data_IF_915422332534
#
_entry.id   IF_915422332534
#
_cell.length_a   1.000
_cell.length_b   1.000
_cell.length_c   1.000
_cell.angle_alpha   90.00
_cell.angle_beta   90.00
_cell.angle_gamma   90.00
#
_symmetry.space_group_name_H-M   'P 1'
#
loop_
_entity.id
_entity.type
_entity.pdbx_description
1 polymer ?
#
# COMPACT_ATOMS: atom_id res chain seq x y z
N UNK A 1 -5.70 -20.16 14.02
CA UNK A 1 -5.20 -19.86 13.83
C UNK A 1 -4.88 -19.24 13.49
N UNK A 2 -4.57 -18.63 13.36
CA UNK A 2 -4.27 -18.03 12.79
C UNK A 2 -3.58 -16.97 13.03
N UNK A 3 -2.88 -16.73 13.06
CA UNK A 3 -2.04 -15.83 13.15
C UNK A 3 -2.01 -14.63 11.95
N UNK A 4 -2.90 -14.86 11.31
CA UNK A 4 -2.95 -13.55 10.48
C UNK A 4 -3.30 -12.24 11.38
N UNK A 5 -2.86 -11.31 11.17
CA UNK A 5 -2.69 -9.68 12.00
C UNK A 5 -3.52 -9.16 11.34
N UNK A 6 -5.07 -8.72 11.50
CA UNK A 6 -5.84 -7.63 10.65
C UNK A 6 -5.51 -6.69 11.66
N UNK A 7 -6.06 -5.60 10.46
CA UNK A 7 -5.74 -4.29 11.43
C UNK A 7 -5.71 -3.30 10.53
N UNK A 8 -6.54 -1.85 10.91
CA UNK A 8 -6.47 -0.72 9.99
C UNK A 8 -6.35 0.52 10.46
N UNK A 9 -5.04 0.78 9.78
CA UNK A 9 -4.20 2.24 9.68
C UNK A 9 -4.98 3.16 9.33
N UNK A 10 -5.27 4.29 9.85
CA UNK A 10 -5.81 5.46 9.37
C UNK A 10 -5.68 6.49 9.95
N UNK A 11 -5.92 7.66 9.28
CA UNK A 11 -5.97 9.13 9.72
C UNK A 11 -6.88 9.56 9.39
N UNK A 12 -6.97 10.97 9.39
CA UNK A 12 -8.10 11.79 8.91
C UNK A 12 -8.02 11.72 6.89
N UNK A 13 -6.69 11.13 6.71
CA UNK A 13 -6.51 11.45 5.15
C UNK A 13 -6.49 10.09 4.48
N UNK A 14 -6.62 8.76 5.23
CA UNK A 14 -6.60 7.50 4.46
C UNK A 14 -6.97 6.82 5.59
N UNK A 15 -7.42 5.57 4.72
CA UNK A 15 -7.58 3.94 5.76
C UNK A 15 -7.16 3.19 4.82
N UNK A 16 -6.58 2.36 5.35
CA UNK A 16 -6.37 0.88 4.79
C UNK A 16 -5.97 -0.30 5.58
N UNK A 17 -6.75 -1.00 5.29
CA UNK A 17 -6.80 -2.32 6.16
C UNK A 17 -5.58 -3.31 5.35
N UNK A 18 -5.35 -4.13 6.82
CA UNK A 18 -3.76 -4.63 6.25
C UNK A 18 -4.48 -6.39 7.01
N UNK A 19 -3.82 -6.99 6.10
CA UNK A 19 -3.98 -8.21 6.55
C UNK A 19 -2.76 -9.43 5.94
N UNK A 20 -2.44 -10.29 6.87
CA UNK A 20 -1.55 -11.10 6.12
C UNK A 20 -2.39 -12.30 5.35
N UNK A 21 -1.61 -12.00 4.19
CA UNK A 21 -2.91 -13.34 3.25
C UNK A 21 -1.94 -14.62 2.99
N UNK A 22 -2.49 -15.83 3.64
CA UNK A 22 -1.84 -17.12 3.74
C UNK A 22 -2.32 -18.24 2.62
N UNK A 23 -3.14 -17.31 1.76
CA UNK A 23 -3.44 -18.46 0.58
C UNK A 23 -2.52 -18.41 -0.42
N UNK A 24 -1.46 -17.96 -0.83
CA UNK A 24 -0.40 -17.86 -1.69
C UNK A 24 0.36 -19.28 -1.32
N UNK A 25 1.08 -19.22 -2.32
CA UNK A 25 2.04 -19.94 -2.27
C UNK A 25 2.90 -19.40 -1.11
N UNK A 26 3.15 -18.26 -0.68
CA UNK A 26 3.90 -17.91 0.54
C UNK A 26 3.00 -16.63 0.92
N UNK A 27 3.71 -16.38 2.11
CA UNK A 27 2.97 -15.25 2.90
C UNK A 27 3.25 -13.78 1.98
N UNK A 28 1.80 -12.81 2.06
CA UNK A 28 2.37 -11.51 1.29
C UNK A 28 1.27 -10.97 2.60
N UNK A 29 1.30 -9.30 2.35
CA UNK A 29 0.24 -8.73 2.74
C UNK A 29 -0.37 -7.96 1.51
N UNK A 30 -1.55 -8.12 2.64
CA UNK A 30 -3.14 -7.92 1.74
C UNK A 30 -3.19 -6.14 2.26
N UNK A 31 -2.99 -5.58 1.15
CA UNK A 31 -3.88 -3.70 1.69
C UNK A 31 -5.14 -3.33 1.06
N UNK A 32 -5.81 -2.97 1.09
CA UNK A 32 -6.98 -2.46 0.80
C UNK A 32 -7.27 -0.96 1.37
N UNK A 33 -7.68 -0.08 0.30
CA UNK A 33 -7.61 1.42 0.31
C UNK A 33 -9.33 1.17 0.67
N UNK A 34 -9.77 1.67 2.06
CA UNK A 34 -10.85 1.42 2.31
C UNK A 34 -12.03 2.70 1.50
N UNK A 35 -11.50 3.22 1.19
CA UNK A 35 -12.05 4.71 0.21
C UNK A 35 -12.31 4.67 -0.98
N UNK A 36 -11.41 3.61 -2.02
CA UNK A 36 -11.65 3.47 -3.05
C UNK A 36 -12.12 1.37 -3.37
N UNK A 37 -11.76 0.93 -1.86
CA UNK A 37 -11.74 -0.54 -2.61
C UNK A 37 -10.81 -1.36 -3.08
N UNK A 38 -9.63 -0.26 -3.61
CA UNK A 38 -8.48 -1.12 -3.94
C UNK A 38 -7.19 -1.82 -3.40
N UNK A 39 -7.46 -2.80 -4.28
CA UNK A 39 -6.09 -3.92 -3.18
C UNK A 39 -5.30 -4.10 -3.96
N UNK A 40 -4.15 -4.27 -3.16
CA UNK A 40 -2.47 -4.35 -3.74
C UNK A 40 -2.03 -5.40 -2.68
N UNK A 41 -1.41 -6.58 -3.36
CA UNK A 41 -0.73 -7.72 -2.53
C UNK A 41 1.02 -7.32 -2.60
N UNK A 42 1.74 -7.44 -1.98
CA UNK A 42 2.62 -7.31 -1.59
C UNK A 42 3.51 -8.61 -0.71
N UNK A 43 4.80 -8.89 -1.39
CA UNK A 43 5.14 -10.04 -1.02
C UNK A 43 6.55 -9.68 -0.06
N UNK A 44 7.22 -10.86 -0.07
CA UNK A 44 8.09 -10.23 1.36
C UNK A 44 9.54 -9.51 0.60
N UNK A 45 9.72 -9.90 -0.90
CA UNK A 45 10.40 -8.72 -1.66
C UNK A 45 10.36 -7.30 -1.71
N UNK A 46 9.09 -7.31 -2.11
CA UNK A 46 8.33 -5.88 -2.12
C UNK A 46 8.00 -5.71 -0.70
N UNK A 47 7.84 -6.04 0.32
CA UNK A 47 7.61 -5.20 1.56
C UNK A 47 9.30 -5.04 1.80
N UNK A 48 10.25 -5.78 2.16
CA UNK A 48 11.63 -5.38 2.19
C UNK A 48 12.37 -4.04 1.11
N UNK A 49 12.07 -3.92 -0.26
CA UNK A 49 11.72 -2.83 -0.92
C UNK A 49 11.07 -1.41 -0.48
N UNK A 50 10.09 -1.76 0.57
CA UNK A 50 9.49 -0.40 1.02
C UNK A 50 10.23 -0.14 2.27
N UNK A 51 10.72 -1.37 3.11
CA UNK A 51 11.76 -0.80 4.80
C UNK A 51 12.96 -0.26 3.96
N UNK A 52 13.30 -0.01 2.80
CA UNK A 52 14.71 0.50 2.49
C UNK A 52 14.56 1.79 1.48
N UNK A 53 13.22 1.84 1.20
CA UNK A 53 13.01 3.37 0.51
C UNK A 53 13.39 3.95 1.25
N UNK A 54 14.45 4.92 0.44
CA UNK A 54 14.77 6.30 1.28
C UNK A 54 13.87 7.47 1.28
N UNK A 55 13.21 8.35 2.49
CA UNK A 55 12.64 8.77 2.99
C UNK A 55 12.00 9.79 1.52
N UNK A 56 13.25 10.47 1.03
CA UNK A 56 12.69 11.02 -0.34
C UNK A 56 11.57 10.38 -0.99
N UNK A 57 12.10 9.32 -1.41
CA UNK A 57 10.71 8.78 -2.31
C UNK A 57 9.68 8.67 -1.40
N UNK A 58 9.23 8.10 -0.44
CA UNK A 58 7.79 8.47 0.04
C UNK A 58 7.28 9.73 0.00
N UNK A 59 8.31 10.69 0.95
CA UNK A 59 7.34 11.64 1.00
C UNK A 59 7.77 12.34 -0.37
N UNK A 60 7.54 11.41 -1.91
CA UNK A 60 7.44 12.27 -2.78
C UNK A 60 6.05 11.77 -3.59
N UNK A 61 5.72 10.68 -2.84
CA UNK A 61 4.47 9.68 -3.05
C UNK A 61 3.45 10.49 -2.33
N UNK A 62 3.62 11.38 -1.25
CA UNK A 62 2.81 11.43 -0.23
C UNK A 62 2.48 13.06 -1.07
N UNK A 63 3.43 13.60 -1.75
CA UNK A 63 2.89 14.42 -2.45
C UNK A 63 1.50 14.85 -3.03
N UNK A 64 0.81 16.00 -3.03
CA UNK A 64 -0.66 15.82 -3.37
C UNK A 64 0.12 16.19 -5.36
N UNK A 65 1.02 16.94 -5.51
CA UNK A 65 1.33 17.08 -6.68
C UNK A 65 2.05 16.20 -7.70
N UNK A 66 2.46 15.20 -6.88
CA UNK A 66 2.83 13.68 -7.77
C UNK A 66 1.84 13.15 -8.23
N UNK A 67 2.30 12.61 -9.44
CA UNK A 67 1.32 11.72 -10.80
C UNK A 67 0.33 11.23 -10.01
N UNK A 68 0.70 9.91 -8.91
CA UNK A 68 -0.41 9.20 -8.12
C UNK A 68 -1.38 9.87 -8.07
N UNK A 69 -1.47 11.43 -7.76
CA UNK A 69 -2.72 11.86 -7.16
C UNK A 69 -3.25 12.20 -8.35
N UNK A 70 -2.79 12.07 -9.33
CA UNK A 70 -4.01 12.71 -10.65
C UNK A 70 -4.09 11.91 -11.25
N UNK A 71 -5.88 11.27 -11.45
CA UNK A 71 -6.31 10.02 -12.42
C UNK A 71 -5.85 10.57 -13.83
N UNK A 72 -5.54 11.49 -14.49
CA UNK A 72 -5.04 11.77 -16.11
C UNK A 72 -4.02 11.23 -16.02
N UNK A 73 -3.86 10.37 -16.73
CA UNK A 73 -2.69 9.58 -17.29
C UNK A 73 -2.03 10.13 -18.60
N UNK A 74 -2.79 10.57 -19.37
CA UNK A 74 -1.80 11.75 -20.33
C UNK A 74 -1.39 13.06 -20.08
N UNK A 75 -1.35 13.21 -18.64
CA UNK A 75 -0.44 14.29 -17.95
C UNK A 75 0.38 13.98 -18.10
N UNK A 76 1.21 13.36 -18.19
CA UNK A 76 1.57 13.08 -18.64
C UNK A 76 2.61 12.87 -19.27
N UNK A 77 2.73 12.95 -19.32
CA UNK A 77 3.06 13.29 -20.50
C UNK A 77 3.82 13.56 -20.29
#
# INVERSE_FOLDING_TARGET
MRSQVDGIISNEFAEVACRVDLEANSPRLRLEDLSSGRVRYLDAVELQAVVWLPEGHLRQLLDPSADRWRDDPDEHR
#
